data_IF_246143677560
#
_entry.id   IF_246143677560
#
_cell.length_a   1.000
_cell.length_b   1.000
_cell.length_c   1.000
_cell.angle_alpha   90.00
_cell.angle_beta   90.00
_cell.angle_gamma   90.00
#
_symmetry.space_group_name_H-M   'P 1'
#
loop_
_entity.id
_entity.type
_entity.pdbx_description
1 polymer ?
#
# COMPACT_ATOMS: atom_id res chain seq x y z
N UNK A 1 -1.62 -77.76 16.33
CA UNK A 1 -0.42 -77.74 16.49
C UNK A 1 -0.27 -75.96 15.48
N UNK A 2 0.58 -75.40 16.14
CA UNK A 2 1.51 -74.12 16.34
C UNK A 2 2.47 -74.70 15.26
N UNK A 3 2.89 -73.80 14.51
CA UNK A 3 4.52 -73.20 14.36
C UNK A 3 3.98 -72.07 13.04
N UNK A 4 4.26 -70.86 12.43
CA UNK A 4 5.80 -70.47 13.15
C UNK A 4 5.54 -69.24 12.21
N UNK A 5 5.35 -67.72 12.46
CA UNK A 5 5.56 -66.61 11.61
C UNK A 5 6.66 -66.29 11.75
N UNK A 6 8.16 -66.16 11.45
CA UNK A 6 9.17 -66.10 11.64
C UNK A 6 9.18 -64.70 10.68
N UNK A 7 9.08 -63.47 11.37
CA UNK A 7 9.18 -61.84 11.02
C UNK A 7 10.46 -61.89 10.17
N UNK A 8 11.02 -60.93 8.95
CA UNK A 8 11.95 -61.02 8.64
C UNK A 8 11.22 -59.19 8.68
N UNK A 9 11.96 -58.26 9.80
CA UNK A 9 12.40 -57.00 9.49
C UNK A 9 13.38 -56.78 8.67
N UNK A 10 13.29 -56.09 7.67
CA UNK A 10 14.31 -55.85 7.13
C UNK A 10 15.18 -54.63 7.56
N UNK A 11 15.71 -54.38 8.22
CA UNK A 11 15.93 -52.78 8.93
C UNK A 11 17.00 -52.01 7.59
N UNK A 12 16.31 -51.09 6.82
CA UNK A 12 16.91 -50.54 6.10
C UNK A 12 17.80 -49.21 7.28
N UNK A 13 19.19 -49.78 6.51
CA UNK A 13 20.12 -49.31 7.14
C UNK A 13 20.32 -47.71 6.70
N UNK A 14 20.26 -46.48 7.26
CA UNK A 14 20.61 -45.39 6.80
C UNK A 14 21.99 -44.99 6.27
N UNK A 15 22.06 -45.06 5.27
CA UNK A 15 23.38 -44.22 4.67
C UNK A 15 23.13 -42.87 4.69
N UNK A 16 23.43 -42.38 5.86
CA UNK A 16 23.69 -40.98 6.30
C UNK A 16 25.13 -40.64 6.33
N UNK A 17 25.82 -40.27 4.32
CA UNK A 17 27.11 -39.67 3.78
C UNK A 17 26.81 -38.21 4.58
N UNK A 18 27.73 -38.13 5.69
CA UNK A 18 27.98 -36.41 5.91
C UNK A 18 28.91 -35.97 4.66
N UNK A 19 29.07 -35.26 4.03
CA UNK A 19 29.39 -34.36 3.63
C UNK A 19 29.13 -32.55 3.63
N UNK A 20 29.73 -32.63 4.86
CA UNK A 20 30.19 -30.91 5.18
C UNK A 20 31.84 -31.06 4.50
N UNK A 21 31.70 -29.67 3.29
CA UNK A 21 33.33 -29.56 3.55
C UNK A 21 32.84 -28.09 2.94
N UNK A 22 33.10 -26.88 4.04
CA UNK A 22 33.46 -25.67 3.77
C UNK A 22 33.36 -24.98 2.19
N UNK A 23 32.72 -24.04 1.56
CA UNK A 23 32.85 -22.97 1.16
C UNK A 23 32.58 -21.72 1.38
N UNK A 24 33.99 -21.31 1.61
CA UNK A 24 34.11 -20.08 2.29
C UNK A 24 33.42 -19.05 1.46
N UNK A 25 32.88 -17.79 2.29
CA UNK A 25 32.25 -17.02 2.19
C UNK A 25 33.33 -16.01 0.81
N UNK A 26 33.14 -16.02 -0.34
CA UNK A 26 32.85 -14.38 -1.65
C UNK A 26 32.03 -13.71 -0.85
N UNK A 27 31.62 -12.68 0.14
CA UNK A 27 30.83 -11.87 -0.01
C UNK A 27 31.40 -10.73 -1.20
N UNK A 28 30.93 -11.19 -2.33
CA UNK A 28 30.91 -9.63 -3.21
C UNK A 28 30.05 -8.47 -2.35
N UNK A 29 30.59 -7.60 -1.90
CA UNK A 29 29.80 -6.27 -1.93
C UNK A 29 29.60 -5.94 -3.23
N UNK A 30 28.10 -6.40 -3.54
CA UNK A 30 27.75 -5.11 -4.09
C UNK A 30 27.26 -3.97 -3.58
N UNK A 31 27.92 -2.61 -4.69
CA UNK A 31 27.79 -1.15 -4.00
C UNK A 31 26.35 -0.88 -3.36
N UNK A 32 25.87 -0.68 -2.86
CA UNK A 32 24.92 -0.03 -1.78
C UNK A 32 24.76 0.80 -2.76
N UNK A 33 23.26 1.01 -3.65
CA UNK A 33 22.70 2.14 -4.12
C UNK A 33 23.22 3.57 -3.29
N UNK A 34 23.92 4.13 -4.04
CA UNK A 34 24.37 5.47 -3.04
C UNK A 34 22.92 6.52 -3.39
N UNK A 35 22.40 5.97 -2.44
CA UNK A 35 21.10 7.15 -1.83
C UNK A 35 21.76 8.32 -1.06
N UNK A 36 22.81 9.55 -2.32
CA UNK A 36 22.98 10.75 -2.29
C UNK A 36 21.39 11.52 -2.33
N UNK A 37 20.68 10.48 -1.92
CA UNK A 37 19.04 11.46 -1.69
C UNK A 37 18.98 13.04 -1.26
N UNK A 38 19.57 13.61 -1.19
CA UNK A 38 19.40 14.89 -0.94
C UNK A 38 18.16 15.11 -0.35
N UNK A 39 18.35 14.72 0.82
CA UNK A 39 16.42 15.11 1.56
C UNK A 39 16.29 16.68 1.81
N UNK A 40 15.39 17.27 1.03
CA UNK A 40 15.08 18.79 1.42
C UNK A 40 14.80 18.63 2.71
N UNK A 41 15.40 19.68 2.79
CA UNK A 41 14.82 20.16 4.55
C UNK A 41 13.60 20.67 4.46
N UNK A 42 13.00 19.33 5.40
CA UNK A 42 11.56 19.83 5.57
C UNK A 42 11.49 21.09 5.86
N UNK A 43 10.19 22.22 5.31
CA UNK A 43 10.41 23.06 6.10
C UNK A 43 10.23 22.84 7.73
N UNK A 44 10.33 23.29 8.13
CA UNK A 44 10.32 22.64 9.80
C UNK A 44 9.07 23.06 10.27
N UNK A 45 8.57 24.21 9.82
CA UNK A 45 7.08 24.19 10.40
C UNK A 45 5.73 23.62 9.73
N UNK A 46 6.27 22.73 8.39
CA UNK A 46 5.37 21.55 7.95
C UNK A 46 4.96 19.89 9.29
N UNK A 47 6.11 20.50 9.63
CA UNK A 47 6.31 18.98 10.51
C UNK A 47 5.33 18.99 12.27
N UNK A 48 4.49 20.46 12.40
CA UNK A 48 3.81 20.62 13.24
C UNK A 48 2.55 20.64 12.72
N UNK A 49 2.06 20.57 11.71
CA UNK A 49 0.71 20.04 10.76
C UNK A 49 0.53 18.63 10.58
N UNK A 50 1.76 17.68 10.95
CA UNK A 50 1.71 16.61 10.57
C UNK A 50 1.73 15.61 11.99
N UNK A 51 1.06 14.35 12.10
CA UNK A 51 1.54 13.41 13.10
C UNK A 51 3.05 12.82 13.25
N UNK A 52 3.61 12.88 14.36
CA UNK A 52 5.05 12.75 14.75
C UNK A 52 5.27 10.98 13.95
N UNK A 53 6.23 11.18 13.23
CA UNK A 53 6.74 10.48 12.26
C UNK A 53 6.62 8.35 12.98
N UNK A 54 7.74 8.46 14.05
CA UNK A 54 7.41 7.42 14.96
C UNK A 54 5.99 6.70 15.52
N UNK A 55 5.05 7.74 15.56
CA UNK A 55 3.73 7.27 15.26
C UNK A 55 2.70 6.67 14.39
N UNK A 56 2.95 7.37 13.16
CA UNK A 56 3.15 7.16 11.61
C UNK A 56 3.57 6.09 11.89
N UNK A 57 4.77 5.37 11.79
CA UNK A 57 5.44 4.28 11.46
C UNK A 57 4.61 3.13 12.33
N UNK A 58 4.79 3.09 13.72
CA UNK A 58 4.35 2.21 14.32
C UNK A 58 2.42 1.52 14.45
N UNK A 59 1.67 2.46 13.92
CA UNK A 59 0.53 2.45 13.34
C UNK A 59 0.09 1.85 11.84
N UNK A 60 1.15 2.51 10.83
CA UNK A 60 0.96 1.60 9.61
C UNK A 60 1.51 0.35 9.64
N UNK A 61 2.41 0.03 10.63
CA UNK A 61 2.73 -1.53 10.71
C UNK A 61 2.14 -2.02 11.56
N UNK A 62 0.75 -1.97 11.89
CA UNK A 62 -0.29 -2.26 12.93
C UNK A 62 -1.45 -2.70 11.64
N UNK A 63 -1.58 -2.29 10.50
CA UNK A 63 -2.87 -2.08 9.62
C UNK A 63 -2.66 -3.19 8.73
N UNK A 64 -3.72 -3.72 8.64
CA UNK A 64 -3.58 -5.60 8.05
C UNK A 64 -3.26 -5.14 6.50
N UNK A 65 -3.56 -4.33 6.04
CA UNK A 65 -2.76 -4.47 4.30
C UNK A 65 -1.30 -4.46 4.76
N UNK A 66 -1.00 -4.10 5.35
CA UNK A 66 0.73 -4.46 5.36
C UNK A 66 1.42 -4.99 6.70
N UNK A 67 0.56 -5.92 7.35
CA UNK A 67 0.90 -7.14 7.32
C UNK A 67 0.86 -8.24 6.78
N UNK A 68 -0.33 -8.28 6.03
CA UNK A 68 -0.43 -8.88 4.79
C UNK A 68 0.62 -8.80 4.05
N UNK A 69 0.95 -8.18 3.68
CA UNK A 69 1.94 -8.02 2.50
C UNK A 69 3.68 -8.32 3.17
N UNK A 70 3.69 -8.28 4.46
CA UNK A 70 4.47 -8.73 5.47
C UNK A 70 4.56 -10.79 5.05
N UNK A 71 3.15 -11.16 5.16
CA UNK A 71 2.92 -12.57 4.92
C UNK A 71 3.19 -12.72 3.65
N UNK A 72 2.79 -11.84 2.92
CA UNK A 72 3.17 -12.36 1.46
C UNK A 72 4.35 -12.59 1.05
N UNK A 73 5.68 -11.43 1.71
CA UNK A 73 6.96 -11.72 1.22
C UNK A 73 7.54 -12.66 2.20
N UNK A 74 6.62 -13.29 3.18
CA UNK A 74 7.22 -14.73 3.63
C UNK A 74 6.70 -15.80 2.97
N UNK A 75 5.53 -15.78 1.95
CA UNK A 75 5.15 -16.73 1.03
C UNK A 75 5.85 -16.89 0.00
N UNK A 76 6.26 -15.59 -0.62
CA UNK A 76 6.94 -15.24 -1.77
C UNK A 76 8.87 -16.32 -1.62
N UNK A 77 9.18 -16.30 -0.53
CA UNK A 77 10.71 -16.63 0.04
C UNK A 77 9.82 -18.15 0.17
N UNK A 78 8.90 -18.72 0.81
CA UNK A 78 8.86 -20.31 0.63
C UNK A 78 8.66 -20.84 -0.92
N UNK A 79 7.65 -20.49 -1.68
CA UNK A 79 7.68 -20.63 -3.08
C UNK A 79 8.99 -20.42 -3.71
N UNK A 80 9.98 -18.84 -3.15
CA UNK A 80 11.41 -19.57 -3.64
C UNK A 80 12.18 -20.94 -3.40
N UNK A 81 12.20 -21.36 -2.25
CA UNK A 81 12.58 -22.41 -1.81
C UNK A 81 12.13 -23.93 -2.45
N UNK A 82 10.68 -23.65 -2.81
CA UNK A 82 9.91 -24.54 -3.29
C UNK A 82 10.38 -24.88 -4.77
N UNK A 83 10.69 -23.19 -5.48
CA UNK A 83 11.19 -23.71 -7.23
C UNK A 83 12.70 -23.80 -6.72
N UNK A 84 13.62 -23.85 -6.09
CA UNK A 84 14.88 -24.15 -5.85
C UNK A 84 15.46 -25.55 -5.44
N UNK A 85 14.21 -26.04 -4.94
CA UNK A 85 13.98 -27.69 -4.84
C UNK A 85 13.40 -28.49 -5.80
N UNK A 86 12.81 -27.73 -6.63
CA UNK A 86 12.14 -28.54 -7.81
C UNK A 86 10.84 -29.43 -7.48
N UNK A 87 10.30 -29.58 -8.42
CA UNK A 87 8.82 -30.70 -8.29
C UNK A 87 9.05 -31.67 -8.69
N UNK A 88 10.52 -32.28 -8.46
CA UNK A 88 10.63 -33.43 -8.82
C UNK A 88 11.07 -34.35 -7.90
N UNK A 89 10.14 -35.72 -6.87
CA UNK A 89 10.46 -36.36 -6.18
C UNK A 89 11.01 -37.67 -6.42
N UNK A 90 11.47 -38.24 -5.65
CA UNK A 90 11.95 -39.48 -5.85
C UNK A 90 10.06 -40.48 -5.62
N UNK A 91 10.33 -41.59 -6.57
CA UNK A 91 9.32 -42.46 -6.17
C UNK A 91 9.82 -43.52 -6.47
N UNK A 92 9.44 -44.42 -5.35
CA UNK A 92 9.75 -45.83 -5.31
C UNK A 92 8.41 -46.78 -5.67
N UNK A 93 8.27 -47.71 -6.82
CA UNK A 93 7.75 -48.39 -7.21
C UNK A 93 8.02 -49.84 -6.74
N UNK A 94 6.58 -50.45 -6.26
CA UNK A 94 7.01 -51.93 -5.79
C UNK A 94 5.96 -52.85 -7.01
N UNK A 95 5.81 -53.34 -7.02
CA UNK A 95 5.16 -54.24 -7.91
C UNK A 95 4.89 -55.81 -7.12
N UNK A 96 3.86 -56.71 -7.22
CA UNK A 96 4.16 -58.28 -7.38
C UNK A 96 2.42 -58.48 -8.00
N UNK A 97 3.32 -59.67 -8.82
CA UNK A 97 2.32 -60.38 -9.55
C UNK A 97 2.48 -62.40 -10.16
N UNK A 98 1.63 -62.35 -10.87
CA UNK A 98 1.75 -63.83 -10.66
C UNK A 98 1.33 -64.45 -12.60
N UNK A 99 2.26 -64.95 -12.85
CA UNK A 99 2.72 -65.34 -14.33
C UNK A 99 2.15 -66.43 -14.32
N UNK A 100 1.21 -66.65 -15.00
CA UNK A 100 1.07 -67.87 -15.35
C UNK A 100 1.37 -68.96 -17.10
N UNK A 101 2.02 -69.78 -17.48
CA UNK A 101 2.36 -70.33 -18.58
C UNK A 101 1.84 -70.91 -18.89
N UNK A 102 0.96 -71.18 -20.02
CA UNK A 102 0.24 -72.89 -20.57
C UNK A 102 1.52 -73.76 -20.36
N UNK A 103 1.59 -74.76 -19.57
CA UNK A 103 2.16 -76.17 -19.58
C UNK A 103 2.79 -76.05 -18.53
N UNK A 104 2.92 -74.85 -17.88
CA UNK A 104 3.91 -74.70 -16.85
C UNK A 104 3.01 -74.42 -15.55
N UNK A 105 3.42 -74.42 -14.09
CA UNK A 105 3.42 -73.63 -13.34
C UNK A 105 3.26 -72.30 -12.51
N UNK A 106 2.35 -72.25 -12.09
CA UNK A 106 2.46 -70.24 -12.05
C UNK A 106 3.90 -69.69 -11.41
N UNK A 107 4.03 -68.59 -11.51
CA UNK A 107 5.34 -67.95 -10.89
C UNK A 107 4.80 -66.57 -10.26
N UNK A 108 6.04 -66.90 -9.10
CA UNK A 108 5.54 -65.03 -8.80
C UNK A 108 6.63 -64.37 -8.96
N UNK A 109 6.14 -63.25 -9.51
CA UNK A 109 7.12 -62.14 -9.47
C UNK A 109 7.33 -60.95 -8.60
N UNK A 110 8.04 -60.26 -8.62
CA UNK A 110 8.41 -59.21 -7.69
C UNK A 110 8.81 -57.70 -8.59
N UNK A 111 8.62 -56.79 -8.50
CA UNK A 111 9.37 -55.80 -9.16
C UNK A 111 9.69 -54.64 -8.59
N UNK A 112 10.59 -54.10 -7.83
CA UNK A 112 10.96 -52.30 -7.17
C UNK A 112 11.79 -51.82 -8.07
N UNK A 113 11.21 -50.08 -7.96
CA UNK A 113 11.85 -49.79 -8.92
C UNK A 113 12.01 -48.52 -8.41
N UNK A 114 13.13 -47.16 -8.47
CA UNK A 114 13.25 -46.19 -8.24
C UNK A 114 13.37 -45.26 -9.04
N UNK A 115 12.32 -43.74 -9.22
CA UNK A 115 12.70 -42.99 -10.49
C UNK A 115 12.46 -41.85 -9.95
N UNK A 116 13.45 -40.67 -10.64
CA UNK A 116 13.17 -39.47 -10.56
C UNK A 116 13.20 -38.69 -11.67
N UNK A 117 12.79 -38.05 -12.04
CA UNK A 117 12.40 -36.77 -13.18
C UNK A 117 13.28 -35.24 -12.85
N UNK A 118 14.24 -35.26 -14.02
CA UNK A 118 15.56 -34.48 -14.17
C UNK A 118 15.10 -32.89 -14.80
N UNK A 119 14.99 -31.86 -13.72
CA UNK A 119 14.99 -30.32 -14.24
C UNK A 119 16.26 -30.56 -16.04
N UNK A 120 15.55 -30.31 -16.82
CA UNK A 120 16.45 -29.99 -18.08
C UNK A 120 17.34 -28.99 -18.11
N UNK A 121 18.61 -29.30 -19.02
CA UNK A 121 19.29 -28.18 -18.41
C UNK A 121 18.82 -26.56 -18.50
N UNK A 122 19.64 -25.82 -17.77
CA UNK A 122 18.94 -24.74 -17.60
C UNK A 122 17.42 -24.02 -17.05
N UNK A 123 16.76 -25.53 -16.88
CA UNK A 123 14.80 -25.10 -16.31
C UNK A 123 15.72 -24.43 -14.64
N UNK A 124 16.15 -25.31 -14.11
CA UNK A 124 16.63 -24.85 -12.63
C UNK A 124 17.31 -23.52 -12.07
N UNK A 125 18.00 -22.81 -12.90
CA UNK A 125 18.76 -21.90 -13.29
C UNK A 125 17.29 -20.69 -13.30
N UNK A 126 16.22 -20.88 -14.11
CA UNK A 126 15.25 -20.39 -14.54
C UNK A 126 14.38 -19.85 -13.28
N UNK A 127 14.56 -21.30 -12.32
CA UNK A 127 13.35 -21.26 -11.36
C UNK A 127 13.25 -20.89 -10.34
N UNK A 128 15.19 -20.91 -10.01
CA UNK A 128 15.58 -19.92 -9.25
C UNK A 128 15.53 -18.41 -9.25
N UNK A 129 15.81 -18.17 -10.40
CA UNK A 129 15.90 -16.61 -10.86
C UNK A 129 14.38 -15.59 -10.82
N UNK A 130 13.03 -17.03 -11.22
CA UNK A 130 12.04 -16.95 -10.74
C UNK A 130 11.43 -16.82 -9.57
N UNK A 131 12.37 -17.27 -8.51
CA UNK A 131 12.00 -17.29 -7.31
C UNK A 131 12.63 -16.14 -6.60
N UNK A 132 14.07 -15.56 -7.18
CA UNK A 132 14.65 -14.42 -7.03
C UNK A 132 13.64 -12.81 -6.95
N UNK A 133 13.52 -13.34 -8.41
CA UNK A 133 12.19 -12.26 -8.80
C UNK A 133 11.01 -11.83 -7.98
N UNK A 134 10.76 -13.17 -7.58
CA UNK A 134 8.78 -13.17 -6.53
C UNK A 134 9.27 -12.44 -5.26
N UNK A 135 10.79 -12.64 -4.64
CA UNK A 135 10.92 -11.84 -3.41
C UNK A 135 10.70 -10.45 -3.51
N UNK A 136 11.46 -10.05 -4.93
CA UNK A 136 11.56 -8.74 -5.00
C UNK A 136 10.23 -8.36 -5.34
N UNK A 137 9.27 -8.76 -5.75
CA UNK A 137 8.06 -8.79 -6.16
C UNK A 137 6.95 -8.02 -4.80
N UNK A 138 7.24 -9.25 -4.19
CA UNK A 138 6.70 -9.31 -3.07
C UNK A 138 7.37 -8.28 -1.91
N UNK A 139 8.63 -7.69 -2.13
CA UNK A 139 9.63 -6.44 -1.61
C UNK A 139 8.77 -5.15 -2.15
N UNK A 140 8.56 -4.99 -3.41
CA UNK A 140 7.77 -4.05 -4.64
C UNK A 140 6.48 -3.99 -3.98
N UNK A 141 5.73 -4.86 -3.82
CA UNK A 141 3.95 -4.20 -3.04
C UNK A 141 3.90 -3.69 -2.06
N UNK A 142 5.20 -4.77 -1.11
CA UNK A 142 4.76 -4.16 -0.02
C UNK A 142 5.31 -2.41 0.29
N UNK A 143 6.65 -2.12 -0.73
CA UNK A 143 6.79 -0.88 -0.57
C UNK A 143 5.77 0.32 -1.07
N UNK A 144 4.85 -0.11 -1.98
CA UNK A 144 3.90 0.81 -2.46
C UNK A 144 2.41 0.41 -2.27
N UNK A 145 2.42 -0.62 -1.38
CA UNK A 145 1.13 -0.43 -0.11
C UNK A 145 1.42 0.55 1.02
N UNK A 146 3.10 0.25 1.48
CA UNK A 146 3.34 1.14 2.70
C UNK A 146 2.96 3.22 2.28
N UNK A 147 3.29 3.18 1.04
CA UNK A 147 3.06 4.81 0.67
C UNK A 147 1.79 4.83 0.52
N UNK A 148 1.13 3.87 -0.26
CA UNK A 148 -0.58 4.45 -0.07
C UNK A 148 -1.40 4.67 1.13
N UNK A 149 -0.90 3.81 2.11
CA UNK A 149 -1.32 3.73 3.32
C UNK A 149 -0.80 5.08 4.16
N UNK A 150 0.05 5.59 3.78
CA UNK A 150 0.67 6.70 3.78
C UNK A 150 -0.18 8.27 3.53
N UNK A 151 -0.58 7.83 2.40
CA UNK A 151 -1.64 8.83 1.32
C UNK A 151 -2.53 9.16 2.17
N UNK A 152 -3.62 7.74 2.42
CA UNK A 152 -4.46 7.66 2.83
C UNK A 152 -4.48 8.33 4.39
N UNK A 153 -3.52 7.20 5.12
CA UNK A 153 -3.54 8.49 6.44
C UNK A 153 -3.28 10.11 6.47
N UNK A 154 -2.69 10.29 5.63
CA UNK A 154 -2.39 11.87 5.13
C UNK A 154 -3.31 12.50 4.99
N UNK A 155 -4.14 12.18 4.00
CA UNK A 155 -5.67 12.76 3.72
C UNK A 155 -6.88 12.66 4.78
N UNK A 156 -6.97 11.49 5.53
CA UNK A 156 -7.73 11.28 7.04
C UNK A 156 -7.53 12.10 7.59
N UNK A 157 -5.91 12.29 7.72
CA UNK A 157 -5.44 13.45 8.84
C UNK A 157 -6.03 14.95 8.61
N UNK A 158 -5.60 15.14 7.62
CA UNK A 158 -5.96 17.02 7.40
C UNK A 158 -7.33 17.19 7.02
N UNK A 159 -8.71 16.30 6.83
CA UNK A 159 -10.01 16.15 6.82
C UNK A 159 -10.40 15.84 7.66
N UNK A 160 -9.50 15.84 9.04
CA UNK A 160 -9.75 15.65 10.49
C UNK A 160 -9.37 17.31 10.95
N UNK A 161 -8.35 17.60 10.85
CA UNK A 161 -8.12 19.17 10.61
C UNK A 161 -9.20 19.92 10.28
N UNK A 162 -9.63 19.53 8.95
CA UNK A 162 -10.79 20.59 8.12
C UNK A 162 -11.87 20.75 9.11
N UNK A 163 -12.46 19.26 9.84
CA UNK A 163 -13.10 19.50 10.18
C UNK A 163 -13.51 20.11 11.79
N UNK A 164 -12.48 19.63 12.17
CA UNK A 164 -12.30 20.67 13.59
C UNK A 164 -12.56 21.71 13.41
N UNK A 165 -11.78 22.38 12.52
CA UNK A 165 -11.78 24.07 11.92
C UNK A 165 -12.46 24.12 11.99
N UNK A 166 -13.56 23.92 11.30
CA UNK A 166 -14.96 24.05 10.56
C UNK A 166 -15.70 24.03 11.94
N UNK A 167 -15.41 23.02 12.98
CA UNK A 167 -16.18 23.11 14.17
C UNK A 167 -16.21 24.55 15.22
N UNK A 168 -14.91 24.50 15.25
CA UNK A 168 -14.37 25.49 16.19
C UNK A 168 -14.69 27.23 15.75
N UNK A 169 -14.78 27.03 14.56
CA UNK A 169 -15.31 28.73 14.02
C UNK A 169 -16.65 28.68 13.82
N UNK A 170 -17.30 27.76 13.80
CA UNK A 170 -18.94 27.85 14.11
C UNK A 170 -18.98 28.15 15.64
N UNK A 171 -18.43 27.24 16.40
CA UNK A 171 -18.98 27.38 17.52
C UNK A 171 -18.36 28.85 18.21
N UNK A 172 -17.75 29.75 17.44
CA UNK A 172 -16.95 30.88 18.00
C UNK A 172 -18.14 32.00 17.37
N UNK A 173 -18.52 31.21 16.41
CA UNK A 173 -19.94 32.76 15.27
C UNK A 173 -20.90 32.12 16.38
N UNK A 174 -21.23 31.11 16.78
CA UNK A 174 -22.46 30.66 17.14
C UNK A 174 -22.44 31.74 19.02
N UNK A 175 -21.67 31.44 19.88
CA UNK A 175 -21.32 32.29 21.09
C UNK A 175 -21.55 33.84 20.67
N UNK A 176 -21.04 34.43 19.43
CA UNK A 176 -21.04 35.93 19.03
C UNK A 176 -22.42 35.95 19.16
N UNK A 177 -23.15 35.09 17.95
CA UNK A 177 -24.53 35.48 17.78
C UNK A 177 -25.68 35.31 19.12
N UNK A 178 -25.33 34.61 19.95
CA UNK A 178 -25.84 34.18 21.68
C UNK A 178 -25.75 35.97 22.41
N UNK A 179 -24.38 35.98 21.78
CA UNK A 179 -24.63 37.73 22.73
C UNK A 179 -25.60 38.79 21.83
N UNK A 180 -25.46 38.89 20.59
CA UNK A 180 -26.19 40.18 19.58
C UNK A 180 -27.60 39.70 19.93
N UNK A 181 -27.87 38.71 20.20
CA UNK A 181 -29.49 37.97 20.71
C UNK A 181 -29.66 39.00 21.71
N UNK A 182 -28.91 38.63 22.73
CA UNK A 182 -28.58 39.02 24.38
C UNK A 182 -29.03 40.52 24.47
N UNK A 183 -28.25 41.46 23.08
CA UNK A 183 -28.11 42.83 23.46
C UNK A 183 -29.43 43.47 22.65
N UNK A 184 -29.92 42.78 21.69
CA UNK A 184 -31.14 43.01 21.43
C UNK A 184 -32.52 42.81 21.92
N UNK A 185 -32.05 41.56 22.80
CA UNK A 185 -33.61 41.76 23.77
C UNK A 185 -33.13 42.78 24.44
N UNK A 186 -32.42 43.28 25.33
CA UNK A 186 -32.15 44.48 26.39
C UNK A 186 -32.59 45.78 25.06
N UNK A 187 -31.96 46.24 24.12
CA UNK A 187 -32.60 47.39 23.32
C UNK A 187 -34.16 47.38 23.25
N UNK A 188 -34.50 45.97 23.21
CA UNK A 188 -35.92 46.42 22.83
C UNK A 188 -36.63 46.85 24.26
N UNK A 189 -35.99 45.91 25.14
CA UNK A 189 -37.00 46.33 26.59
C UNK A 189 -36.43 47.62 26.96
N UNK A 190 -35.63 48.35 26.73
CA UNK A 190 -35.35 49.68 26.87
C UNK A 190 -36.11 50.44 25.95
N UNK A 191 -36.76 50.13 24.92
CA UNK A 191 -37.71 51.06 23.55
C UNK A 191 -36.43 51.57 22.85
N UNK A 192 -35.24 51.33 22.91
CA UNK A 192 -33.93 51.74 22.19
C UNK A 192 -34.25 50.33 20.59
N UNK A 193 -34.98 49.74 20.37
CA UNK A 193 -34.97 49.15 19.19
C UNK A 193 -36.57 48.19 18.81
N UNK A 194 -36.82 47.95 17.32
CA UNK A 194 -37.88 47.57 17.48
C UNK A 194 -37.55 45.93 17.37
N UNK A 195 -38.88 45.50 18.03
CA UNK A 195 -39.34 44.08 18.36
C UNK A 195 -38.84 43.37 17.05
N UNK A 196 -38.78 43.60 15.60
CA UNK A 196 -37.61 43.02 14.71
C UNK A 196 -36.47 42.30 14.74
N UNK A 197 -35.60 43.28 15.40
CA UNK A 197 -34.33 43.15 15.76
C UNK A 197 -34.18 41.59 16.80
N UNK A 198 -34.96 41.64 17.68
CA UNK A 198 -35.14 40.22 18.51
C UNK A 198 -35.42 38.83 17.72
N UNK A 199 -36.19 39.14 16.70
CA UNK A 199 -36.25 37.84 15.93
C UNK A 199 -35.54 37.73 14.94
N UNK A 200 -35.23 38.98 14.50
CA UNK A 200 -33.87 38.67 13.34
C UNK A 200 -32.60 37.77 13.92
N UNK A 201 -32.34 38.62 15.37
CA UNK A 201 -31.46 37.67 15.74
C UNK A 201 -31.96 35.97 15.99
N UNK A 202 -32.68 35.88 16.69
CA UNK A 202 -33.49 34.84 17.26
C UNK A 202 -33.29 33.59 15.58
N UNK A 203 -33.47 34.09 14.59
CA UNK A 203 -33.53 33.33 13.48
C UNK A 203 -31.88 33.04 12.93
N UNK A 204 -31.25 34.24 13.16
CA UNK A 204 -29.57 33.77 13.04
C UNK A 204 -28.96 33.00 14.13
N UNK A 205 -29.46 33.02 15.43
CA UNK A 205 -29.47 31.74 16.52
C UNK A 205 -29.18 30.48 16.27
N UNK A 206 -31.14 30.28 15.50
CA UNK A 206 -31.12 29.09 15.34
C UNK A 206 -30.40 28.68 13.97
N UNK A 207 -30.84 29.57 13.03
CA UNK A 207 -29.55 28.78 11.98
C UNK A 207 -27.78 28.09 12.43
N UNK A 208 -27.34 29.29 13.08
CA UNK A 208 -26.10 29.22 13.74
C UNK A 208 -26.02 28.02 14.46
N UNK A 209 -26.82 27.38 15.56
CA UNK A 209 -27.24 26.05 16.47
C UNK A 209 -27.17 25.12 15.31
N UNK A 210 -27.84 25.08 14.22
CA UNK A 210 -28.08 23.92 13.34
C UNK A 210 -26.78 23.60 12.20
N UNK A 211 -25.82 24.83 11.73
CA UNK A 211 -24.52 24.75 11.28
C UNK A 211 -23.37 24.01 12.23
N UNK A 212 -23.74 24.38 13.32
CA UNK A 212 -22.66 24.24 14.50
C UNK A 212 -22.74 22.24 14.80
N UNK A 213 -23.98 22.29 14.90
CA UNK A 213 -24.81 20.72 15.68
C UNK A 213 -23.94 19.80 13.80
N UNK A 214 -24.27 20.02 13.23
CA UNK A 214 -23.33 19.38 11.65
C UNK A 214 -22.13 19.80 11.82
N UNK A 215 -21.70 20.66 12.23
CA UNK A 215 -19.76 20.49 12.02
C UNK A 215 -19.46 19.70 13.30
N UNK A 216 -20.01 20.09 14.20
CA UNK A 216 -19.28 19.01 15.40
C UNK A 216 -19.90 17.14 15.19
N UNK A 217 -20.92 16.96 14.48
CA UNK A 217 -20.88 16.09 14.28
C UNK A 217 -19.65 15.13 12.88
N UNK A 218 -19.38 16.03 12.07
CA UNK A 218 -18.65 16.00 10.33
C UNK A 218 -17.12 15.57 11.62
N UNK A 219 -16.70 16.59 13.08
CA UNK A 219 -15.71 16.71 13.75
C UNK A 219 -15.74 15.13 14.52
N UNK A 220 -16.79 14.92 15.09
CA UNK A 220 -17.23 13.77 15.58
C UNK A 220 -16.69 12.44 14.66
N UNK A 221 -17.36 12.38 13.29
CA UNK A 221 -16.96 11.31 12.59
C UNK A 221 -15.50 10.88 12.15
N UNK A 222 -14.94 12.19 11.98
CA UNK A 222 -13.28 12.41 11.32
C UNK A 222 -12.52 12.22 12.53
N UNK A 223 -12.58 12.44 13.94
CA UNK A 223 -12.21 11.86 15.07
C UNK A 223 -12.16 10.13 15.33
N UNK A 224 -13.37 9.65 15.07
CA UNK A 224 -13.88 8.52 15.01
C UNK A 224 -13.04 7.53 14.24
N UNK A 225 -12.64 7.87 13.12
CA UNK A 225 -12.45 7.17 11.45
C UNK A 225 -10.46 7.51 12.12
N UNK A 226 -10.20 8.48 12.93
CA UNK A 226 -9.21 8.49 12.64
C UNK A 226 -8.65 7.54 14.24
N UNK A 227 -9.20 7.88 15.38
CA UNK A 227 -8.82 7.08 16.55
C UNK A 227 -9.26 5.49 16.16
N UNK A 228 -10.16 5.22 15.52
CA UNK A 228 -10.34 3.08 15.15
C UNK A 228 -9.53 2.90 14.27
N UNK A 229 -9.16 3.33 13.09
CA UNK A 229 -8.08 3.02 12.61
C UNK A 229 -6.70 3.26 12.59
N UNK A 230 -6.58 4.36 13.26
CA UNK A 230 -5.11 4.55 13.34
C UNK A 230 -4.96 4.58 14.97
N UNK A 231 -5.20 3.72 15.36
CA UNK A 231 -5.05 3.80 16.96
C UNK A 231 -4.20 4.40 18.05
N UNK A 232 -2.53 4.65 17.03
CA UNK A 232 -1.28 4.89 17.93
C UNK A 232 -1.36 6.24 17.91
N UNK A 233 -1.91 7.01 16.61
CA UNK A 233 -1.77 8.60 16.53
C UNK A 233 -2.48 9.63 17.47
N UNK A 234 -1.60 10.23 17.77
CA UNK A 234 -2.23 11.65 19.00
C UNK A 234 -3.37 12.31 17.99
N UNK A 235 -4.47 12.77 18.78
CA UNK A 235 -5.56 13.67 18.39
C UNK A 235 -5.00 15.07 17.44
N UNK A 236 -5.42 15.43 16.03
CA UNK A 236 -4.91 16.85 15.79
C UNK A 236 -5.14 17.69 16.53
N UNK A 237 -4.36 18.58 16.04
CA UNK A 237 -4.18 19.88 17.05
C UNK A 237 -4.39 21.31 16.43
N UNK A 238 -4.87 22.14 16.31
CA UNK A 238 -5.68 23.29 15.11
C UNK A 238 -4.19 24.52 16.02
N UNK A 239 -3.85 24.71 17.26
CA UNK A 239 -2.97 25.53 17.37
C UNK A 239 -1.74 25.99 17.17
N UNK A 240 -1.30 24.58 16.71
CA UNK A 240 -0.12 24.35 15.74
C UNK A 240 -0.04 24.35 14.57
N UNK A 241 -1.17 24.94 13.60
CA UNK A 241 -1.44 25.09 12.08
C UNK A 241 -0.24 26.10 11.70
N UNK A 242 0.67 25.81 11.30
CA UNK A 242 1.71 26.83 10.28
C UNK A 242 1.21 27.34 9.41
N UNK A 243 1.71 28.38 8.84
CA UNK A 243 1.82 29.39 7.96
C UNK A 243 2.05 28.36 6.52
N UNK A 244 1.14 27.96 5.42
CA UNK A 244 1.89 27.77 4.11
C UNK A 244 3.20 28.31 3.68
N UNK A 245 4.25 27.88 3.51
CA UNK A 245 5.17 28.60 2.45
C UNK A 245 5.01 27.99 1.39
N UNK A 246 5.62 29.60 0.50
CA UNK A 246 6.17 29.25 -0.94
C UNK A 246 7.34 28.06 -1.31
N UNK A 247 7.30 27.80 -2.24
CA UNK A 247 8.75 26.79 -2.79
C UNK A 247 8.81 27.06 -3.37
N UNK A 248 10.33 26.98 -3.15
CA UNK A 248 11.54 27.87 -3.70
C UNK A 248 11.79 26.71 -5.14
N UNK A 249 11.73 25.27 -5.27
CA UNK A 249 12.19 24.58 -6.34
C UNK A 249 11.28 24.85 -7.35
N UNK A 250 12.01 24.88 -8.44
CA UNK A 250 11.04 25.02 -9.82
C UNK A 250 10.74 23.29 -10.46
N UNK A 251 9.21 23.48 -10.86
CA UNK A 251 8.42 22.80 -11.33
C UNK A 251 9.36 21.17 -12.25
N UNK A 252 9.95 21.07 -12.48
CA UNK A 252 10.35 20.33 -13.35
C UNK A 252 11.34 19.34 -12.38
N UNK A 253 12.04 20.11 -11.75
CA UNK A 253 12.82 19.51 -10.77
C UNK A 253 12.15 18.63 -9.90
N UNK A 254 10.85 19.16 -9.34
CA UNK A 254 10.37 18.37 -8.29
C UNK A 254 9.30 17.34 -8.88
N UNK A 255 8.78 17.74 -10.35
CA UNK A 255 8.29 16.31 -10.95
C UNK A 255 9.26 15.23 -11.05
N UNK A 256 10.70 15.99 -11.39
CA UNK A 256 11.34 14.40 -11.57
C UNK A 256 11.80 14.06 -10.32
N UNK A 257 11.85 14.53 -8.95
CA UNK A 257 12.08 13.71 -7.70
C UNK A 257 10.67 12.70 -7.46
N UNK A 258 9.66 13.23 -7.87
CA UNK A 258 8.06 11.98 -7.48
C UNK A 258 7.97 11.04 -8.75
N UNK A 259 9.13 11.40 -10.07
CA UNK A 259 8.64 10.03 -11.11
C UNK A 259 9.63 9.15 -10.78
N UNK A 260 11.02 9.48 -10.49
CA UNK A 260 12.43 8.94 -10.18
C UNK A 260 12.72 7.50 -9.50
N UNK A 261 11.67 7.65 -8.04
CA UNK A 261 11.91 6.89 -7.54
C UNK A 261 10.64 6.21 -7.07
N UNK A 262 9.83 6.50 -7.43
CA UNK A 262 8.18 5.81 -7.31
C UNK A 262 7.74 4.37 -7.49
N UNK A 263 7.28 4.21 -6.53
CA UNK A 263 6.97 2.84 -5.75
C UNK A 263 6.41 2.01 -6.20
N UNK A 264 5.48 2.59 -7.57
CA UNK A 264 4.31 2.04 -8.44
C UNK A 264 4.79 1.73 -9.55
N UNK A 265 5.45 2.74 -10.16
CA UNK A 265 6.46 2.36 -11.46
C UNK A 265 7.47 0.75 -11.29
N UNK A 266 8.17 1.06 -9.85
CA UNK A 266 8.96 0.15 -9.25
C UNK A 266 8.53 -0.94 -9.38
N UNK A 267 7.02 -1.52 -8.82
CA UNK A 267 6.48 -2.30 -8.68
C UNK A 267 6.21 -3.13 -10.23
N UNK A 268 5.42 -2.24 -10.66
CA UNK A 268 4.98 -2.36 -12.25
C UNK A 268 6.37 -3.15 -13.34
N UNK A 269 7.39 -2.39 -13.15
CA UNK A 269 8.74 -3.20 -13.92
C UNK A 269 9.22 -4.29 -13.44
N UNK A 270 9.53 -4.46 -12.35
CA UNK A 270 9.26 -5.81 -11.26
C UNK A 270 8.29 -6.88 -11.42
N UNK A 271 7.33 -6.38 -11.61
CA UNK A 271 5.92 -7.48 -12.37
C UNK A 271 6.47 -7.79 -13.87
N UNK A 272 6.71 -6.58 -14.66
CA UNK A 272 7.07 -7.17 -16.03
C UNK A 272 8.23 -7.91 -16.30
N UNK A 273 9.11 -7.69 -15.38
CA UNK A 273 11.01 -8.56 -15.59
C UNK A 273 10.70 -10.11 -15.03
N UNK A 274 9.52 -10.18 -13.95
CA UNK A 274 8.64 -11.64 -13.39
C UNK A 274 7.78 -12.19 -14.58
N UNK A 275 6.86 -11.39 -15.06
CA UNK A 275 6.27 -12.00 -16.25
C UNK A 275 7.35 -12.36 -17.55
N UNK A 276 7.97 -11.24 -17.63
CA UNK A 276 9.46 -12.25 -18.81
C UNK A 276 10.08 -13.73 -18.02
N UNK A 277 10.73 -13.51 -17.22
CA UNK A 277 11.37 -14.88 -16.18
C UNK A 277 10.12 -15.99 -16.81
N UNK A 278 8.68 -15.87 -16.14
CA UNK A 278 7.87 -17.21 -16.22
C UNK A 278 7.76 -17.23 -17.75
N UNK A 279 7.82 -16.49 -19.25
CA UNK A 279 7.82 -16.46 -20.38
C UNK A 279 8.53 -17.09 -21.13
N UNK A 280 9.81 -16.68 -20.42
CA UNK A 280 10.59 -18.01 -20.67
C UNK A 280 11.20 -19.18 -20.14
N UNK A 281 10.95 -19.30 -18.86
CA UNK A 281 10.71 -20.94 -18.08
C UNK A 281 9.42 -21.45 -18.88
N UNK A 282 8.38 -20.65 -19.21
CA UNK A 282 7.33 -21.98 -19.59
C UNK A 282 7.76 -22.18 -21.48
N UNK A 283 8.43 -21.38 -22.15
CA UNK A 283 9.03 -22.03 -23.49
C UNK A 283 10.29 -22.91 -23.40
N UNK A 284 10.97 -22.82 -22.44
CA UNK A 284 11.61 -24.38 -22.13
C UNK A 284 10.99 -25.46 -21.47
N UNK A 285 9.24 -25.54 -20.74
CA UNK A 285 9.05 -26.76 -21.20
C UNK A 285 8.45 -27.34 -22.42
N UNK A 286 8.62 -26.17 -23.48
CA UNK A 286 8.32 -27.34 -25.07
C UNK A 286 9.14 -28.67 -25.16
N UNK A 287 10.41 -28.60 -24.29
CA UNK A 287 11.19 -29.55 -24.02
C UNK A 287 10.56 -30.51 -22.46
N UNK A 288 10.35 -30.97 -22.47
CA UNK A 288 9.67 -31.65 -20.90
C UNK A 288 10.78 -32.57 -20.50
N UNK A 289 10.92 -32.68 -19.25
CA UNK A 289 11.77 -32.99 -18.30
C UNK A 289 11.93 -34.87 -18.35
N UNK A 290 13.60 -35.23 -18.34
CA UNK A 290 13.11 -37.14 -18.95
C UNK A 290 12.88 -37.33 -17.19
N UNK A 291 12.94 -38.68 -16.94
CA UNK A 291 12.69 -39.59 -15.73
C UNK A 291 13.70 -40.71 -16.49
N UNK A 292 14.42 -40.86 -14.88
CA UNK A 292 15.22 -41.82 -14.68
C UNK A 292 15.44 -43.12 -13.87
N UNK A 293 15.00 -44.10 -14.02
CA UNK A 293 14.59 -44.66 -13.36
C UNK A 293 15.86 -45.96 -13.01
N UNK A 294 16.20 -46.98 -12.04
CA UNK A 294 16.41 -48.10 -12.58
C UNK A 294 15.33 -49.19 -11.28
N UNK A 295 15.29 -50.04 -11.80
CA UNK A 295 14.01 -50.74 -11.73
C UNK A 295 15.06 -52.61 -11.45
N UNK A 296 14.79 -53.31 -10.45
CA UNK A 296 14.79 -55.06 -10.49
C UNK A 296 14.20 -55.56 -10.27
N UNK A 297 13.82 -56.78 -11.18
CA UNK A 297 12.46 -57.65 -11.27
C UNK A 297 13.30 -59.29 -10.35
N UNK A 298 12.50 -59.61 -10.09
CA UNK A 298 12.82 -60.74 -9.88
C UNK A 298 11.54 -62.17 -10.45
N UNK A 299 11.47 -62.73 -11.00
CA UNK A 299 10.97 -63.60 -11.93
C UNK A 299 10.97 -64.87 -11.84
N UNK A 300 9.95 -66.11 -12.55
CA UNK A 300 9.98 -67.43 -11.92
C UNK A 300 10.61 -67.61 -10.56
N UNK A 301 9.48 -67.28 -9.86
CA UNK A 301 9.99 -67.90 -8.08
C UNK A 301 11.76 -67.20 -7.95
N UNK A 302 11.93 -66.24 -8.22
CA UNK A 302 13.56 -65.82 -8.07
C UNK A 302 14.77 -66.42 -8.86
N UNK A 303 14.07 -67.53 -9.88
CA UNK A 303 15.08 -67.90 -10.56
C UNK A 303 15.99 -67.12 -11.18
N UNK A 304 15.17 -65.83 -11.77
CA UNK A 304 15.57 -65.13 -12.86
C UNK A 304 15.59 -63.44 -11.99
N UNK A 305 16.84 -62.77 -12.41
CA UNK A 305 16.76 -61.83 -11.54
C UNK A 305 17.53 -60.62 -12.85
N UNK A 306 16.42 -59.54 -12.91
CA UNK A 306 16.92 -58.45 -14.08
C UNK A 306 17.45 -57.15 -13.08
N UNK A 307 18.39 -56.10 -13.63
CA UNK A 307 18.55 -55.07 -13.18
C UNK A 307 18.56 -54.38 -14.35
N UNK A 308 17.92 -53.20 -14.70
CA UNK A 308 17.91 -52.48 -15.97
C UNK A 308 17.80 -51.03 -15.09
N UNK A 309 18.12 -50.04 -16.01
CA UNK A 309 18.21 -48.11 -16.45
C UNK A 309 16.96 -48.29 -17.25
N UNK A 310 15.84 -47.07 -16.82
CA UNK A 310 15.18 -46.83 -17.62
C UNK A 310 15.41 -45.53 -17.88
N UNK A 311 14.86 -44.51 -19.27
CA UNK A 311 14.94 -43.48 -19.60
C UNK A 311 13.70 -42.95 -20.29
N UNK A 312 12.76 -42.62 -19.71
CA UNK A 312 11.50 -42.12 -20.10
C UNK A 312 11.56 -40.71 -20.50
N UNK A 313 11.25 -40.28 -21.59
CA UNK A 313 11.29 -38.64 -22.06
C UNK A 313 9.64 -38.45 -22.66
N UNK A 314 8.94 -37.80 -22.11
CA UNK A 314 7.87 -37.22 -22.71
C UNK A 314 7.82 -36.41 -24.05
N UNK A 315 7.13 -36.75 -24.58
CA UNK A 315 7.37 -35.92 -25.99
C UNK A 315 6.34 -34.34 -26.05
N UNK A 316 6.54 -33.34 -26.19
CA UNK A 316 5.85 -32.41 -25.94
C UNK A 316 4.60 -32.13 -27.23
N UNK A 317 3.61 -31.43 -26.49
CA UNK A 317 2.28 -31.32 -27.35
C UNK A 317 2.02 -30.27 -27.32
N UNK A 318 0.94 -29.91 -28.17
CA UNK A 318 0.42 -28.51 -28.35
C UNK A 318 -0.12 -27.62 -27.22
N UNK A 319 -0.54 -27.93 -26.22
CA UNK A 319 -0.97 -27.78 -24.52
C UNK A 319 0.52 -27.10 -23.87
N UNK A 320 1.51 -27.43 -23.95
CA UNK A 320 2.49 -26.84 -23.54
C UNK A 320 3.21 -25.64 -24.60
N UNK A 321 3.01 -25.63 -26.03
CA UNK A 321 3.38 -24.48 -27.03
C UNK A 321 2.38 -23.60 -26.67
N UNK A 322 0.51 -24.23 -26.52
CA UNK A 322 0.04 -22.72 -26.12
C UNK A 322 -0.02 -22.30 -24.34
N UNK A 323 0.56 -23.16 -23.54
CA UNK A 323 1.06 -22.54 -22.50
C UNK A 323 2.20 -21.21 -22.66
N UNK A 324 3.12 -21.96 -23.43
CA UNK A 324 4.22 -20.80 -23.36
C UNK A 324 3.66 -19.60 -24.36
N UNK A 325 2.84 -19.72 -25.30
CA UNK A 325 2.45 -18.80 -25.84
C UNK A 325 1.47 -17.71 -24.68
N UNK A 326 0.67 -18.30 -23.83
CA UNK A 326 -0.06 -17.69 -23.03
C UNK A 326 0.59 -16.51 -22.33
N UNK A 327 1.74 -17.54 -21.79
CA UNK A 327 3.09 -17.09 -20.92
C UNK A 327 3.47 -15.48 -21.48
N UNK A 328 4.06 -15.46 -22.80
CA UNK A 328 4.34 -14.76 -23.43
C UNK A 328 3.39 -13.72 -23.80
N UNK A 329 2.44 -13.72 -24.00
CA UNK A 329 1.15 -12.57 -23.54
C UNK A 329 0.97 -12.13 -22.69
N UNK A 330 1.21 -12.67 -21.67
CA UNK A 330 0.94 -12.14 -19.78
C UNK A 330 2.61 -10.82 -19.90
N UNK A 331 3.34 -11.53 -20.68
CA UNK A 331 5.08 -10.83 -20.23
C UNK A 331 4.60 -9.46 -21.44
N UNK A 332 3.85 -9.60 -22.17
CA UNK A 332 3.76 -8.21 -22.92
C UNK A 332 2.94 -7.51 -22.42
N UNK A 333 1.63 -7.81 -21.69
CA UNK A 333 0.48 -6.89 -21.33
C UNK A 333 1.24 -6.67 -19.92
N UNK A 334 2.14 -7.31 -19.11
CA UNK A 334 3.15 -6.70 -18.06
C UNK A 334 3.79 -5.31 -18.89
N UNK A 335 4.21 -5.42 -18.95
CA UNK A 335 5.22 -4.20 -20.48
C UNK A 335 4.49 -3.43 -21.06
N UNK A 336 3.25 -3.55 -21.26
CA UNK A 336 1.98 -2.54 -21.70
C UNK A 336 2.02 -1.91 -20.36
N UNK A 337 1.34 -2.41 -19.16
CA UNK A 337 1.08 -1.60 -17.70
C UNK A 337 2.06 -0.85 -17.71
N UNK A 338 3.12 -1.44 -17.48
CA UNK A 338 4.33 -0.27 -17.40
C UNK A 338 5.02 0.91 -18.01
N UNK A 339 4.12 1.01 -19.38
CA UNK A 339 3.89 2.43 -20.03
C UNK A 339 3.01 2.93 -19.35
N UNK A 340 1.52 2.05 -19.31
CA UNK A 340 0.29 2.98 -18.56
C UNK A 340 0.53 3.80 -17.48
N UNK A 341 1.38 3.02 -16.91
CA UNK A 341 1.69 3.54 -15.19
C UNK A 341 2.31 4.58 -15.03
N UNK A 342 3.69 4.58 -15.80
CA UNK A 342 4.47 6.02 -16.14
C UNK A 342 4.08 7.20 -16.37
N UNK A 343 2.81 6.47 -17.67
CA UNK A 343 1.90 8.00 -18.04
C UNK A 343 1.13 8.45 -16.67
N UNK A 344 0.58 7.65 -15.89
CA UNK A 344 0.27 8.14 -14.87
C UNK A 344 0.71 8.77 -13.65
N UNK A 345 1.84 7.95 -13.11
CA UNK A 345 2.89 8.67 -12.04
C UNK A 345 3.26 10.00 -12.98
N UNK A 346 3.68 10.25 -13.93
CA UNK A 346 4.02 11.26 -14.56
C UNK A 346 3.16 12.62 -14.75
N UNK A 347 1.68 12.14 -14.80
CA UNK A 347 0.47 13.10 -14.97
C UNK A 347 -0.17 13.85 -13.67
N UNK A 348 0.29 12.21 -12.43
CA UNK A 348 0.12 12.86 -10.81
C UNK A 348 1.11 13.42 -10.10
N UNK A 349 1.96 13.43 -10.80
CA UNK A 349 3.09 14.14 -9.90
C UNK A 349 2.91 15.54 -10.93
N UNK A 350 2.52 15.87 -12.16
CA UNK A 350 2.31 17.16 -12.42
C UNK A 350 1.05 17.40 -11.84
N UNK A 351 -0.15 17.38 -11.36
CA UNK A 351 -1.05 17.47 -10.67
C UNK A 351 -0.72 17.98 -9.19
N UNK A 352 -0.36 16.95 -8.45
CA UNK A 352 0.29 17.49 -7.21
C UNK A 352 0.66 18.57 -6.78
N UNK A 353 2.52 18.62 -8.18
CA UNK A 353 2.79 20.14 -8.20
C UNK A 353 2.44 21.40 -8.46
N UNK A 354 1.38 21.54 -8.94
CA UNK A 354 -0.08 22.43 -9.90
C UNK A 354 -0.44 22.48 -8.82
N UNK A 355 -1.23 21.48 -8.34
CA UNK A 355 -2.00 21.26 -6.95
C UNK A 355 -1.50 22.18 -5.85
N UNK A 356 -0.19 22.50 -5.28
CA UNK A 356 0.57 22.92 -4.33
C UNK A 356 0.57 24.09 -4.52
N UNK A 357 1.15 24.89 -5.81
CA UNK A 357 1.46 26.20 -5.92
C UNK A 357 -0.26 26.48 -6.15
N UNK A 358 -1.26 26.46 -6.87
CA UNK A 358 -2.52 26.70 -6.91
C UNK A 358 -3.34 27.19 -5.37
N UNK A 359 -2.84 26.38 -4.48
CA UNK A 359 -3.62 25.86 -2.89
C UNK A 359 -2.77 26.97 -2.22
N UNK A 360 -1.71 27.09 -2.23
CA UNK A 360 -0.77 28.44 -1.89
C UNK A 360 -1.33 29.38 -2.08
N UNK A 361 -1.89 29.38 -3.85
CA UNK A 361 -2.14 30.86 -3.93
C UNK A 361 -3.56 31.39 -3.71
N UNK A 362 -4.68 30.32 -3.65
CA UNK A 362 -5.88 30.68 -2.71
C UNK A 362 -5.82 30.78 -1.81
N UNK A 363 -4.82 30.29 -0.37
CA UNK A 363 -4.73 30.51 0.71
C UNK A 363 -4.64 31.79 0.69
N UNK A 364 -3.61 32.49 0.36
CA UNK A 364 -2.77 34.08 0.04
C UNK A 364 -3.88 34.98 -0.14
N UNK A 365 -4.63 35.06 -1.44
CA UNK A 365 -5.65 35.60 -1.64
C UNK A 365 -7.10 35.69 -0.68
N UNK A 366 -7.14 34.53 0.02
CA UNK A 366 -8.17 34.37 0.60
C UNK A 366 -8.20 34.81 2.50
N UNK A 367 -7.04 34.82 2.48
CA UNK A 367 -6.31 35.27 3.67
C UNK A 367 -6.58 36.67 3.78
N UNK A 368 -6.27 37.45 2.71
CA UNK A 368 -6.32 39.15 2.88
C UNK A 368 -7.78 39.66 2.99
N UNK A 369 -8.84 38.34 1.72
CA UNK A 369 -10.57 38.70 1.74
C UNK A 369 -10.45 38.49 3.29
N UNK A 370 -10.49 37.42 3.94
CA UNK A 370 -10.75 37.05 5.01
C UNK A 370 -10.51 38.26 6.57
N UNK A 371 -9.11 38.80 6.17
CA UNK A 371 -8.52 40.26 6.68
C UNK A 371 -9.39 40.96 6.44
N UNK A 372 -9.81 41.38 5.54
CA UNK A 372 -10.70 42.65 5.13
C UNK A 372 -12.23 42.75 5.70
N UNK A 373 -12.90 41.90 5.04
CA UNK A 373 -14.13 41.31 5.53
C UNK A 373 -14.02 41.00 7.27
N UNK A 374 -13.48 40.94 8.18
CA UNK A 374 -13.58 40.92 9.58
C UNK A 374 -13.52 42.33 9.94
N UNK A 375 -12.07 43.07 9.51
CA UNK A 375 -12.35 44.52 9.77
C UNK A 375 -14.20 45.43 9.51
N UNK A 376 -14.49 44.55 8.44
CA UNK A 376 -15.84 45.52 7.85
C UNK A 376 -16.80 45.32 8.66
N UNK A 377 -17.19 43.96 8.97
CA UNK A 377 -17.48 43.43 10.14
C UNK A 377 -17.47 44.03 11.53
N UNK A 378 -16.19 44.48 12.37
CA UNK A 378 -16.03 44.91 13.31
C UNK A 378 -16.62 46.29 13.32
N UNK A 379 -16.07 47.32 12.23
CA UNK A 379 -16.75 48.29 11.88
C UNK A 379 -18.44 48.32 11.57
N UNK A 380 -18.63 47.47 11.07
CA UNK A 380 -20.41 47.65 10.89
C UNK A 380 -21.17 47.55 12.00
N UNK A 381 -20.29 46.44 13.29
CA UNK A 381 -21.53 45.93 14.32
C UNK A 381 -20.56 47.60 15.47
N UNK A 382 -19.51 48.16 15.34
CA UNK A 382 -19.40 49.64 16.04
C UNK A 382 -20.69 50.48 15.65
N UNK A 383 -20.48 50.71 14.43
CA UNK A 383 -21.63 51.55 13.83
C UNK A 383 -23.50 51.32 14.44
N UNK A 384 -23.77 49.95 14.25
CA UNK A 384 -24.98 49.26 14.97
C UNK A 384 -25.28 49.61 16.08
N UNK A 385 -24.04 49.02 16.89
CA UNK A 385 -23.74 49.79 18.54
C UNK A 385 -24.39 51.49 18.78
N UNK A 386 -23.46 52.03 18.14
CA UNK A 386 -23.50 53.43 18.03
C UNK A 386 -24.98 53.80 17.55
N UNK A 387 -25.66 53.13 16.84
CA UNK A 387 -27.27 53.61 16.25
C UNK A 387 -27.12 54.36 14.88
N UNK A 388 -25.89 54.08 14.42
CA UNK A 388 -25.97 54.77 12.93
C UNK A 388 -25.92 53.44 11.68
N UNK A 389 -25.87 52.15 11.72
CA UNK A 389 -26.16 51.16 11.04
C UNK A 389 -27.51 50.42 11.39
N UNK A 390 -27.93 49.40 10.64
CA UNK A 390 -28.91 48.55 10.91
C UNK A 390 -28.46 47.32 11.65
N UNK A 391 -29.01 46.85 12.00
CA UNK A 391 -28.96 45.41 12.81
C UNK A 391 -28.66 44.22 11.30
N UNK A 392 -29.78 44.43 10.42
CA UNK A 392 -29.30 43.00 9.15
C UNK A 392 -28.07 44.00 8.38
N UNK A 393 -27.77 45.07 8.24
CA UNK A 393 -26.46 45.17 7.84
C UNK A 393 -24.86 44.50 9.14
N UNK A 394 -25.43 44.61 10.05
CA UNK A 394 -24.23 44.36 10.63
C UNK A 394 -24.13 42.50 10.97
N UNK A 395 -25.62 41.73 10.69
CA UNK A 395 -25.41 40.52 10.81
C UNK A 395 -25.13 40.01 9.61
N UNK A 396 -25.25 40.55 8.11
CA UNK A 396 -24.87 40.12 6.92
C UNK A 396 -23.37 40.34 6.89
N UNK A 397 -22.83 41.38 6.90
CA UNK A 397 -21.46 41.71 7.24
C UNK A 397 -20.63 40.77 8.22
N UNK A 398 -21.07 40.36 8.98
CA UNK A 398 -20.88 39.39 10.04
C UNK A 398 -20.68 38.00 9.44
N UNK A 399 -21.80 37.47 8.72
CA UNK A 399 -21.90 36.36 8.20
C UNK A 399 -21.04 36.19 6.83
N UNK A 400 -20.50 37.44 6.09
CA UNK A 400 -19.60 37.45 5.08
C UNK A 400 -18.21 37.75 5.69
N UNK A 401 -18.06 38.28 6.85
CA UNK A 401 -16.53 37.69 7.40
C UNK A 401 -16.79 36.33 8.16
N UNK A 402 -17.45 35.94 8.67
CA UNK A 402 -17.59 34.25 8.69
C UNK A 402 -17.22 33.22 7.79
N UNK A 403 -17.72 33.33 6.50
CA UNK A 403 -17.93 32.59 5.19
C UNK A 403 -16.11 32.87 4.94
N UNK A 404 -15.80 33.75 4.81
CA UNK A 404 -14.41 34.10 4.12
C UNK A 404 -13.13 33.83 4.63
N UNK A 405 -13.59 33.66 6.59
CA UNK A 405 -12.70 33.01 7.56
C UNK A 405 -12.43 31.41 7.32
N UNK A 406 -13.54 31.16 7.17
CA UNK A 406 -13.24 29.76 7.00
C UNK A 406 -13.04 29.11 5.82
N UNK A 407 -13.35 30.23 4.44
CA UNK A 407 -12.75 29.46 3.37
C UNK A 407 -11.16 29.87 2.91
N UNK A 408 -10.80 30.81 3.86
CA UNK A 408 -9.68 30.59 4.14
C UNK A 408 -8.77 29.91 5.28
N UNK A 409 -9.33 29.36 6.22
CA UNK A 409 -8.66 28.24 7.24
C UNK A 409 -8.98 27.22 6.52
N UNK A 410 -9.74 26.73 5.44
CA UNK A 410 -10.42 25.49 4.64
C UNK A 410 -8.63 25.98 3.76
N UNK A 411 -8.66 26.80 3.03
CA UNK A 411 -7.65 26.99 1.78
C UNK A 411 -5.92 26.92 2.68
N UNK A 412 -5.58 27.36 4.01
CA UNK A 412 -4.72 27.06 4.90
C UNK A 412 -4.58 25.48 4.86
N UNK A 413 -5.28 24.67 5.58
CA UNK A 413 -5.34 23.08 5.45
C UNK A 413 -4.94 22.40 4.22
N UNK A 414 -5.65 23.00 3.26
CA UNK A 414 -5.59 22.77 1.81
C UNK A 414 -4.09 22.48 1.58
N UNK A 415 -3.53 24.00 1.59
CA UNK A 415 -2.42 23.92 1.07
C UNK A 415 -1.20 23.78 1.48
N UNK A 416 -1.48 23.10 3.30
CA UNK A 416 -0.36 22.36 3.73
C UNK A 416 -0.80 20.83 4.00
N UNK A 417 -1.88 20.53 3.45
CA UNK A 417 -2.48 19.37 2.76
C UNK A 417 -1.29 19.10 1.49
N UNK A 418 -1.44 19.66 0.77
CA UNK A 418 -0.96 19.64 -0.96
C UNK A 418 0.67 19.83 -0.51
N UNK A 419 1.08 20.53 0.22
CA UNK A 419 2.69 20.69 0.59
C UNK A 419 3.10 19.02 0.84
N UNK A 420 2.40 18.22 1.79
CA UNK A 420 2.78 17.36 2.41
C UNK A 420 2.83 16.24 1.48
N UNK A 421 1.80 16.23 0.77
CA UNK A 421 1.14 15.50 -0.27
C UNK A 421 2.92 15.11 -1.18
N UNK A 422 2.94 15.99 -1.36
CA UNK A 422 4.43 16.14 -2.70
C UNK A 422 5.65 15.81 -2.07
N UNK A 423 5.68 16.79 -0.62
CA UNK A 423 6.95 15.89 0.26
C UNK A 423 6.95 14.36 0.66
N UNK A 424 5.67 13.78 0.75
CA UNK A 424 5.34 12.15 0.41
C UNK A 424 5.78 11.35 -0.64
N UNK A 425 4.97 11.80 -1.90
CA UNK A 425 5.42 11.10 -2.60
C UNK A 425 6.86 11.44 -3.44
N UNK A 426 7.51 12.69 -3.23
CA UNK A 426 9.22 12.70 -3.03
C UNK A 426 9.83 12.07 -2.06
N UNK A 427 9.26 10.97 -1.21
CA UNK A 427 10.30 10.18 -0.20
C UNK A 427 10.92 10.78 0.51
N UNK A 428 9.85 12.10 1.07
CA UNK A 428 11.03 13.10 2.28
C UNK A 428 9.94 12.65 3.69
N UNK A 429 9.04 12.10 3.40
CA UNK A 429 8.09 11.89 4.54
C UNK A 429 8.22 10.17 4.96
N UNK A 430 7.82 10.13 6.04
CA UNK A 430 7.81 8.61 6.32
C UNK A 430 8.15 7.37 5.57
N UNK A 431 8.91 7.73 5.06
CA UNK A 431 9.85 6.72 4.04
C UNK A 431 9.93 4.86 4.80
N UNK A 432 9.62 3.99 3.73
CA UNK A 432 10.26 2.56 4.53
C UNK A 432 11.54 2.77 4.19
N UNK A 433 12.11 1.89 5.36
CA UNK A 433 13.27 1.63 5.04
C UNK A 433 13.73 0.18 4.80
#
# INVERSE_FOLDING_TARGET
>A
MRTGLSGMVLACALVAGAANAANAASTSLLPAPNATGASLPLAGDLLYALPPEQAVRRTLESLPPLRLGTMEQELATAEQAKLNAGTHEWTVRAGASQRRVEGERRYREHELGLERGIRWFGKADQDRKIGEKGVTLAQAQRADAWHEACRTLMQDWYDALRALATMQRLAEQHALVQQLQAAAELRVKSGDSPALEVMQTGTELARSEVLLAQARHDATQALALLSTTYRQLPQPQLDRLPEPQRDQDDTPTRIARITDDNHELELAEVEAQFHALKARRAASERMPDPVLGIRSTRERDGQERTLGVSLSIPLGGAARTAEGDAAAVRARMAEERVSQVKTRVQLDAQRAVAAQRHTYQAWTSLRQVAQQSARQAQLMERAWQAGEASLSDALLSRRQALDTTLAAQTAQIAALAAAARVQLDAHALWTID
#
